data_IF_114275528475
#
_entry.id   IF_114275528475
#
_cell.length_a   1.000
_cell.length_b   1.000
_cell.length_c   1.000
_cell.angle_alpha   90.00
_cell.angle_beta   90.00
_cell.angle_gamma   90.00
#
_symmetry.space_group_name_H-M   'P 1'
#
loop_
_entity.id
_entity.type
_entity.pdbx_description
1 polymer ?
#
# COMPACT_ATOMS: atom_id res chain seq x y z
N UNK A 1 -1.70 29.11 8.94
CA UNK A 1 -2.17 27.95 9.90
C UNK A 1 -1.71 26.04 9.56
N UNK A 2 -1.34 25.56 10.45
CA UNK A 2 -1.00 23.77 10.22
C UNK A 2 -2.40 23.60 9.22
N UNK A 3 -2.24 23.11 8.18
CA UNK A 3 -2.62 22.44 7.69
C UNK A 3 -2.84 20.40 7.62
N UNK A 4 -2.09 20.03 8.36
CA UNK A 4 -2.16 19.04 8.74
C UNK A 4 -3.41 18.41 9.06
N UNK A 5 -3.97 18.94 9.85
CA UNK A 5 -5.07 18.85 10.16
C UNK A 5 -6.52 19.73 9.91
N UNK A 6 -6.33 19.98 8.44
CA UNK A 6 -7.29 20.36 7.89
C UNK A 6 -8.26 18.91 7.15
N UNK A 7 -9.19 19.05 6.93
CA UNK A 7 -9.57 18.18 6.45
C UNK A 7 -9.58 17.99 5.05
N UNK A 8 -9.96 16.54 4.79
CA UNK A 8 -9.12 16.34 3.51
C UNK A 8 -11.12 15.48 2.87
N UNK A 9 -11.25 16.12 1.58
CA UNK A 9 -12.60 15.87 1.03
C UNK A 9 -12.20 14.94 -0.09
N UNK A 10 -12.53 13.83 -0.59
CA UNK A 10 -12.24 12.62 -1.28
C UNK A 10 -13.68 12.27 -2.15
N UNK A 11 -14.26 12.29 -3.40
CA UNK A 11 -15.64 11.75 -3.49
C UNK A 11 -16.54 12.36 -2.17
N UNK A 12 -17.67 11.62 -1.38
CA UNK A 12 -18.65 11.51 -0.88
C UNK A 12 -17.58 11.56 0.69
N UNK A 13 -16.66 11.17 0.55
CA UNK A 13 -15.82 11.00 2.21
C UNK A 13 -15.57 11.87 2.50
N UNK A 14 -15.55 12.24 3.53
CA UNK A 14 -14.61 13.49 4.38
C UNK A 14 -13.70 12.80 5.35
N UNK A 15 -12.09 12.72 4.85
CA UNK A 15 -11.03 12.40 5.92
C UNK A 15 -10.84 13.66 7.06
N UNK A 16 -11.09 13.51 8.61
CA UNK A 16 -10.60 14.43 9.33
C UNK A 16 -9.66 15.15 9.57
N UNK A 17 -8.27 14.55 9.15
CA UNK A 17 -7.27 15.51 8.57
C UNK A 17 -6.41 14.76 7.91
N UNK A 18 -5.29 15.15 6.98
CA UNK A 18 -4.40 14.67 6.34
C UNK A 18 -3.00 13.61 6.75
N UNK A 19 -3.43 13.16 7.72
CA UNK A 19 -2.37 12.32 8.59
C UNK A 19 -2.91 10.79 8.07
N UNK A 20 -2.29 9.98 7.33
CA UNK A 20 -2.60 8.16 7.03
C UNK A 20 -1.60 7.57 7.68
N UNK A 21 -2.05 6.38 8.31
CA UNK A 21 -0.81 5.23 8.38
C UNK A 21 -0.77 4.79 7.37
N UNK A 22 0.48 4.33 7.06
CA UNK A 22 1.55 3.53 5.91
C UNK A 22 0.91 2.41 6.33
N UNK A 23 0.04 1.36 4.84
CA UNK A 23 0.08 -0.28 5.20
C UNK A 23 1.93 -0.21 5.72
N UNK A 24 1.33 -1.39 6.47
CA UNK A 24 3.06 -1.94 7.36
C UNK A 24 2.48 -3.47 7.86
N UNK A 25 3.17 -4.27 7.22
CA UNK A 25 2.83 -5.77 7.29
C UNK A 25 3.24 -6.48 8.88
N UNK A 26 2.21 -6.98 9.22
CA UNK A 26 2.63 -7.14 10.69
C UNK A 26 3.17 -8.88 10.82
N UNK A 27 2.74 -9.44 9.67
CA UNK A 27 2.95 -10.97 9.78
C UNK A 27 2.62 -11.62 10.57
N UNK A 28 1.55 -11.33 11.24
CA UNK A 28 0.98 -12.12 12.66
C UNK A 28 -0.06 -13.25 12.30
N UNK A 29 -0.31 -13.47 11.27
CA UNK A 29 -1.51 -14.21 10.95
C UNK A 29 -0.77 -15.80 11.64
N UNK A 30 -1.67 -16.80 11.53
CA UNK A 30 -1.54 -18.01 11.26
C UNK A 30 -1.85 -18.03 9.78
N UNK A 31 -1.19 -19.29 8.86
CA UNK A 31 -0.79 -19.81 7.62
C UNK A 31 -2.93 -19.42 7.17
N UNK A 32 -3.62 -19.47 7.78
CA UNK A 32 -5.20 -19.20 6.78
C UNK A 32 -5.48 -17.47 6.92
N UNK A 33 -4.41 -17.08 6.87
CA UNK A 33 -4.29 -15.25 6.70
C UNK A 33 -5.53 -14.44 7.36
N UNK A 34 -6.33 -15.53 8.62
CA UNK A 34 -6.84 -14.32 9.27
C UNK A 34 -6.31 -13.25 10.21
N UNK A 35 -7.36 -12.55 10.48
CA UNK A 35 -6.62 -11.13 11.33
C UNK A 35 -6.86 -11.50 12.65
N UNK A 36 -6.01 -11.34 13.44
CA UNK A 36 -6.15 -11.98 14.79
C UNK A 36 -5.91 -10.71 15.99
N UNK A 37 -5.99 -10.84 16.82
CA UNK A 37 -6.15 -10.02 18.42
C UNK A 37 -4.70 -8.72 18.05
N UNK A 38 -3.96 -9.49 17.85
CA UNK A 38 -2.45 -8.08 17.46
C UNK A 38 -3.09 -7.24 16.66
N UNK A 39 -3.60 -7.42 15.45
CA UNK A 39 -4.60 -6.10 14.18
C UNK A 39 -5.34 -5.64 14.96
N UNK A 40 -6.27 -5.90 15.56
CA UNK A 40 -6.99 -5.23 16.18
C UNK A 40 -6.29 -4.28 17.24
N UNK A 41 -5.74 -4.76 18.02
CA UNK A 41 -4.78 -4.10 19.20
C UNK A 41 -4.00 -3.04 18.36
N UNK A 42 -3.49 -3.34 17.64
CA UNK A 42 -2.43 -2.65 16.37
C UNK A 42 -3.01 -1.03 15.41
N UNK A 43 -4.64 -1.52 14.83
CA UNK A 43 -5.18 -1.01 14.05
C UNK A 43 -5.74 0.57 14.68
N UNK A 44 -6.09 -0.24 16.23
CA UNK A 44 -7.12 0.34 16.64
C UNK A 44 -6.46 1.75 17.77
N UNK A 45 -5.08 1.18 18.01
CA UNK A 45 -3.93 1.87 18.86
C UNK A 45 -3.66 3.25 17.85
N UNK A 46 -3.80 3.23 16.48
CA UNK A 46 -3.51 4.13 15.45
C UNK A 46 -4.40 5.05 15.16
N UNK A 47 -6.03 4.14 15.35
CA UNK A 47 -6.96 5.03 15.84
C UNK A 47 -7.43 6.30 16.34
N UNK A 48 -6.84 5.65 17.53
CA UNK A 48 -7.29 6.13 18.99
C UNK A 48 -5.82 7.64 18.74
N UNK A 49 -4.51 7.14 18.03
CA UNK A 49 -3.67 7.91 18.16
C UNK A 49 -3.98 9.34 17.19
N UNK A 50 -4.64 9.37 16.65
CA UNK A 50 -5.21 11.08 15.79
C UNK A 50 -5.00 10.70 14.29
N UNK A 51 -4.69 9.92 13.98
CA UNK A 51 -4.38 9.34 12.66
C UNK A 51 -5.80 9.66 11.83
N UNK A 52 -6.21 10.20 10.60
CA UNK A 52 -7.30 10.99 9.96
C UNK A 52 -7.56 9.18 8.71
N UNK A 53 -6.88 8.67 8.64
CA UNK A 53 -6.85 7.46 8.02
C UNK A 53 -5.66 6.28 8.65
N UNK A 54 -6.90 4.77 8.92
CA UNK A 54 -5.84 4.09 9.42
C UNK A 54 -5.57 3.08 8.33
N UNK A 55 -4.81 2.96 7.38
CA UNK A 55 -4.56 1.99 6.24
C UNK A 55 -4.01 0.54 6.99
N UNK A 56 -4.85 -0.38 6.91
CA UNK A 56 -4.65 -2.05 6.86
C UNK A 56 -3.53 -2.14 6.30
N UNK A 57 -2.27 -3.27 6.54
CA UNK A 57 -1.14 -3.67 6.05
C UNK A 57 -1.89 -4.43 4.31
N UNK A 58 -0.62 -4.57 3.45
CA UNK A 58 -0.90 -5.31 2.38
C UNK A 58 -1.72 -6.33 2.84
N UNK A 59 -2.63 -6.60 2.17
CA UNK A 59 -3.13 -7.85 2.11
C UNK A 59 -3.77 -8.58 0.80
N UNK A 60 -3.79 -9.94 1.12
CA UNK A 60 -3.29 -10.72 0.52
C UNK A 60 -4.59 -10.66 -0.76
N UNK A 61 -4.91 -10.46 -1.92
CA UNK A 61 -6.19 -11.19 -2.35
C UNK A 61 -6.41 -12.71 -2.48
N UNK A 62 -5.49 -13.32 -2.76
CA UNK A 62 -5.56 -15.40 -2.78
C UNK A 62 -4.34 -15.49 -1.83
N UNK A 63 -4.32 -16.85 -1.46
CA UNK A 63 -3.25 -17.78 -0.71
C UNK A 63 -1.94 -17.15 -0.90
N UNK A 64 -1.66 -17.65 -2.60
CA UNK A 64 -0.56 -17.51 -3.39
C UNK A 64 -0.10 -16.06 -3.68
N UNK A 65 -0.71 -14.92 -3.09
CA UNK A 65 -0.24 -13.65 -3.02
C UNK A 65 0.24 -13.00 -1.79
N UNK A 66 0.21 -13.74 -1.18
CA UNK A 66 0.88 -13.30 0.45
C UNK A 66 2.13 -13.50 0.52
N UNK A 67 3.11 -12.15 1.03
CA UNK A 67 4.31 -12.68 1.59
C UNK A 67 5.07 -13.43 1.79
N UNK A 68 4.12 -14.03 3.42
CA UNK A 68 4.65 -14.63 4.17
C UNK A 68 3.52 -15.69 4.45
N UNK A 69 4.00 -17.58 5.15
CA UNK A 69 2.30 -17.73 5.21
C UNK A 69 1.51 -16.89 6.64
N UNK A 70 2.02 -15.87 7.28
CA UNK A 70 1.95 -15.11 8.10
C UNK A 70 1.17 -13.75 7.78
N UNK A 71 0.94 -13.32 6.66
CA UNK A 71 0.26 -12.49 6.36
C UNK A 71 -1.29 -12.15 5.94
N UNK A 72 -1.82 -11.08 6.24
CA UNK A 72 -2.92 -11.28 6.40
C UNK A 72 -3.83 -11.15 4.91
N UNK A 73 -5.18 -11.82 4.80
CA UNK A 73 -5.31 -12.02 3.76
C UNK A 73 -7.16 -11.26 3.56
N UNK A 74 -7.73 -11.21 2.56
CA UNK A 74 -9.18 -11.44 2.07
C UNK A 74 -9.61 -11.84 1.24
N UNK A 75 -9.48 -13.26 0.80
CA UNK A 75 -9.79 -13.88 -0.16
C UNK A 75 -11.00 -14.90 -0.18
N UNK A 76 -11.79 -14.92 1.03
CA UNK A 76 -12.39 -15.65 1.70
C UNK A 76 -13.78 -14.55 2.48
N UNK A 77 -15.06 -14.48 2.65
CA UNK A 77 -15.96 -14.04 3.58
C UNK A 77 -15.14 -14.38 5.26
N UNK A 78 -14.86 -15.53 5.36
CA UNK A 78 -14.44 -15.40 7.01
C UNK A 78 -13.55 -13.92 6.82
N UNK A 79 -12.19 -14.07 6.08
CA UNK A 79 -11.69 -12.90 6.34
C UNK A 79 -12.27 -11.36 6.40
N UNK A 80 -13.37 -11.01 5.58
CA UNK A 80 -14.25 -9.99 5.88
C UNK A 80 -14.67 -9.72 7.05
N UNK A 81 -15.11 -11.30 7.65
CA UNK A 81 -15.80 -11.09 9.06
C UNK A 81 -15.05 -11.23 10.10
N UNK A 82 -13.36 -11.39 10.21
CA UNK A 82 -12.01 -11.36 10.65
C UNK A 82 -11.81 -9.55 11.38
N UNK A 83 -11.93 -8.63 9.93
CA UNK A 83 -11.87 -7.49 9.89
C UNK A 83 -12.80 -6.89 10.27
N UNK A 84 -14.09 -6.86 10.31
CA UNK A 84 -15.16 -5.85 10.04
C UNK A 84 -15.29 -5.19 11.96
N UNK A 85 -14.73 -6.31 12.67
CA UNK A 85 -14.72 -5.61 13.95
C UNK A 85 -13.95 -4.73 14.52
N UNK A 86 -12.78 -4.57 13.77
CA UNK A 86 -11.38 -3.60 13.10
C UNK A 86 -11.95 -2.16 12.85
N UNK A 87 -12.30 -2.46 11.93
CA UNK A 87 -12.93 -1.23 10.75
C UNK A 87 -13.86 -0.72 11.93
N UNK A 88 -14.89 -0.99 12.49
CA UNK A 88 -15.92 -0.98 13.48
C UNK A 88 -15.01 0.09 14.09
N UNK A 89 -14.18 -0.24 15.51
CA UNK A 89 -13.71 0.25 15.95
C UNK A 89 -12.69 1.78 15.43
N UNK A 90 -12.13 1.32 14.17
CA UNK A 90 -11.63 2.54 13.22
C UNK A 90 -12.91 3.51 13.10
N UNK A 91 -13.65 3.29 12.71
CA UNK A 91 -15.52 4.28 12.32
C UNK A 91 -15.11 5.10 14.02
N UNK A 92 -15.60 4.15 15.16
CA UNK A 92 -15.88 4.69 16.49
C UNK A 92 -15.02 5.69 17.18
N UNK A 93 -13.44 5.46 16.40
CA UNK A 93 -12.43 6.71 17.12
C UNK A 93 -13.02 7.87 16.22
N UNK A 94 -13.78 8.10 14.97
CA UNK A 94 -13.83 8.97 14.10
C UNK A 94 -12.96 9.06 13.16
N UNK A 95 -12.27 7.80 12.67
CA UNK A 95 -11.28 7.92 11.62
C UNK A 95 -11.37 6.81 10.72
N UNK A 96 -11.05 7.23 9.52
CA UNK A 96 -11.18 6.39 7.96
C UNK A 96 -10.53 4.77 8.27
N UNK A 97 -11.01 3.82 8.16
CA UNK A 97 -10.82 2.28 7.86
C UNK A 97 -10.46 2.49 6.20
N UNK A 98 -8.74 2.30 6.07
CA UNK A 98 -8.55 1.70 4.96
C UNK A 98 -7.83 0.31 4.33
N UNK A 99 -7.51 0.01 3.71
CA UNK A 99 -6.80 -1.41 3.22
C UNK A 99 -6.20 -0.88 2.21
N UNK A 100 -4.76 -1.79 1.76
CA UNK A 100 -3.89 -2.27 0.91
C UNK A 100 -4.83 -3.58 0.33
N UNK A 101 -5.01 -3.60 -0.88
CA UNK A 101 -4.85 -4.64 -1.91
C UNK A 101 -3.91 -5.38 -2.44
N UNK A 102 -3.12 -6.72 -1.78
CA UNK A 102 -1.79 -7.05 -2.35
C UNK A 102 -2.18 -8.34 -3.36
N UNK A 103 -0.82 -8.48 -3.96
CA UNK A 103 -0.11 -10.12 -4.25
C UNK A 103 1.34 -9.56 -4.69
N UNK A 104 1.87 -10.34 -3.90
CA UNK A 104 3.62 -10.06 -3.59
C UNK A 104 4.52 -11.06 -4.84
N UNK A 105 3.72 -11.34 -5.89
CA UNK A 105 4.44 -12.06 -6.56
C UNK A 105 5.79 -13.04 -6.57
N UNK A 106 6.42 -12.67 -7.56
CA UNK A 106 7.93 -13.41 -7.51
C UNK A 106 8.64 -13.68 -5.86
N UNK A 107 7.92 -12.39 -5.34
CA UNK A 107 8.47 -12.05 -3.35
C UNK A 107 7.64 -12.92 -2.77
N UNK A 108 6.55 -13.43 -3.06
CA UNK A 108 5.85 -13.77 -2.22
C UNK A 108 6.79 -15.45 -1.45
N UNK A 109 6.23 -16.08 -0.78
CA UNK A 109 6.43 -17.33 -0.37
C UNK A 109 7.75 -17.18 0.32
N UNK A 110 8.11 -16.86 2.01
CA UNK A 110 9.49 -16.58 2.47
C UNK A 110 8.86 -16.41 3.82
N UNK A 111 10.20 -16.36 4.42
CA UNK A 111 10.14 -16.46 5.59
C UNK A 111 9.97 -14.98 6.31
N UNK A 112 9.18 -14.73 7.58
CA UNK A 112 9.25 -13.22 8.15
C UNK A 112 10.51 -12.99 8.58
N UNK A 113 10.41 -11.68 8.37
CA UNK A 113 11.49 -10.60 8.35
C UNK A 113 13.06 -11.34 9.30
N UNK A 114 12.17 -10.97 10.66
CA UNK A 114 13.08 -11.65 11.48
C UNK A 114 13.43 -13.29 11.88
N UNK A 115 13.24 -14.29 10.57
CA UNK A 115 13.25 -15.28 10.67
C UNK A 115 14.20 -15.59 9.55
N UNK A 116 14.85 -14.44 9.48
CA UNK A 116 15.93 -14.60 8.27
C UNK A 116 15.79 -13.66 6.68
N UNK A 117 14.39 -13.54 6.28
CA UNK A 117 13.48 -13.15 5.13
C UNK A 117 14.12 -14.21 4.00
N UNK A 118 14.41 -15.60 4.26
CA UNK A 118 14.70 -16.30 3.00
C UNK A 118 13.11 -16.80 2.14
N UNK A 119 13.61 -17.27 1.34
CA UNK A 119 12.47 -17.82 0.22
C UNK A 119 12.15 -19.29 1.22
N UNK A 120 10.91 -19.55 0.93
CA UNK A 120 10.75 -21.44 1.55
C UNK A 120 10.02 -22.05 0.56
N UNK A 121 10.59 -22.94 -0.05
CA UNK A 121 10.43 -23.88 -1.24
C UNK A 121 9.38 -25.01 -1.11
N UNK A 122 8.11 -24.75 -1.98
CA UNK A 122 7.50 -25.94 -1.43
C UNK A 122 7.65 -27.38 -1.88
N UNK A 123 8.96 -27.20 -1.65
CA UNK A 123 9.77 -29.31 -2.21
C UNK A 123 10.37 -29.23 -0.55
N UNK A 124 10.45 -28.70 0.07
CA UNK A 124 11.54 -28.65 1.46
C UNK A 124 10.40 -28.07 2.62
N UNK A 125 9.20 -27.24 2.79
CA UNK A 125 8.17 -27.12 3.37
C UNK A 125 6.87 -26.66 3.03
N UNK A 126 5.63 -27.76 3.69
CA UNK A 126 4.96 -27.47 3.72
C UNK A 126 3.95 -26.25 3.60
N UNK A 127 4.79 -25.05 4.01
CA UNK A 127 4.20 -23.67 4.22
C UNK A 127 4.64 -22.91 2.82
N UNK A 128 5.66 -23.56 1.99
CA UNK A 128 6.14 -22.79 0.53
C UNK A 128 5.25 -23.37 -0.35
N UNK A 129 5.15 -22.24 -1.65
CA UNK A 129 3.95 -22.25 -2.67
C UNK A 129 4.99 -21.76 -3.90
N UNK A 130 4.89 -22.29 -5.36
CA UNK A 130 5.32 -21.65 -6.48
C UNK A 130 4.80 -20.42 -6.74
N UNK A 131 5.16 -19.13 -7.25
CA UNK A 131 5.15 -18.02 -7.13
C UNK A 131 5.00 -17.64 -8.70
N UNK A 132 3.95 -16.45 -8.39
CA UNK A 132 3.63 -16.31 -10.01
C UNK A 132 4.92 -14.90 -10.23
N UNK A 133 5.34 -14.59 -11.47
CA UNK A 133 5.85 -13.76 -11.86
C UNK A 133 5.86 -13.31 -13.85
N UNK A 134 5.70 -12.09 -14.08
CA UNK A 134 5.49 -12.02 -15.58
C UNK A 134 6.48 -12.74 -16.58
N UNK A 135 7.65 -13.36 -15.91
CA UNK A 135 9.24 -13.38 -16.29
C UNK A 135 9.84 -14.93 -15.50
N UNK A 136 9.95 -16.57 -16.76
CA UNK A 136 10.09 -17.33 -16.04
C UNK A 136 11.35 -17.54 -15.04
N UNK A 137 11.75 -16.46 -15.03
CA UNK A 137 13.19 -16.28 -13.84
C UNK A 137 13.28 -14.51 -13.57
N UNK A 138 13.73 -14.48 -12.15
CA UNK A 138 13.95 -13.45 -11.60
C UNK A 138 14.99 -13.18 -11.01
N UNK A 139 15.33 -12.03 -10.66
CA UNK A 139 16.53 -12.12 -9.64
C UNK A 139 16.26 -12.61 -8.61
N UNK A 140 17.46 -12.43 -7.67
CA UNK A 140 16.91 -13.14 -6.30
C UNK A 140 16.73 -12.07 -5.57
N UNK A 141 15.28 -11.95 -4.96
CA UNK A 141 15.33 -10.92 -4.22
C UNK A 141 15.67 -10.76 -2.75
N UNK A 142 16.07 -12.35 -2.76
CA UNK A 142 16.43 -12.56 -0.63
C UNK A 142 17.79 -13.37 -0.96
N UNK A 143 18.69 -12.79 0.06
CA UNK A 143 19.68 -13.95 0.54
C UNK A 143 18.66 -15.43 0.34
N UNK A 144 19.94 -15.91 -0.12
CA UNK A 144 19.62 -17.95 -0.39
C UNK A 144 19.39 -18.03 -1.73
N UNK A 145 18.31 -18.95 -2.43
CA UNK A 145 18.46 -19.54 -3.45
C UNK A 145 17.58 -19.15 -4.07
N UNK A 146 16.78 -18.88 -5.69
CA UNK A 146 15.96 -18.25 -6.22
C UNK A 146 14.17 -19.16 -5.40
N UNK A 147 13.37 -18.29 -5.40
CA UNK A 147 11.95 -18.83 -5.04
C UNK A 147 11.61 -20.15 -6.20
N UNK A 148 11.08 -20.85 -5.95
CA UNK A 148 9.85 -21.54 -7.03
C UNK A 148 9.02 -20.82 -7.72
N UNK A 149 10.33 -19.79 -8.77
CA UNK A 149 8.78 -19.57 -9.81
C UNK A 149 8.62 -19.69 -11.20
N UNK A 150 7.31 -19.38 -11.50
CA UNK A 150 6.61 -19.77 -12.75
C UNK A 150 6.42 -18.29 -13.48
N UNK A 151 5.82 -18.16 -14.64
CA UNK A 151 5.75 -17.13 -15.26
C UNK A 151 3.88 -17.67 -15.49
N UNK A 152 3.93 -16.24 -15.25
CA UNK A 152 1.93 -15.98 -14.96
C UNK A 152 2.16 -16.36 -16.77
N UNK A 153 0.25 -17.40 -16.46
CA UNK A 153 -0.49 -17.39 -18.17
C UNK A 153 -1.38 -16.27 -18.32
N UNK A 154 -2.09 -16.00 -19.04
CA UNK A 154 -3.06 -15.08 -19.02
C UNK A 154 -4.00 -15.47 -18.39
N UNK A 155 -4.53 -17.11 -17.89
CA UNK A 155 -5.49 -17.11 -16.60
C UNK A 155 -5.19 -16.84 -15.37
N UNK A 156 -3.41 -17.32 -15.81
CA UNK A 156 -3.18 -16.68 -14.25
C UNK A 156 -3.43 -14.65 -13.89
N UNK A 157 -3.40 -14.18 -14.93
CA UNK A 157 -3.69 -12.80 -14.86
C UNK A 157 -5.25 -12.55 -14.50
N UNK A 158 -5.75 -13.42 -15.24
CA UNK A 158 -7.24 -13.20 -15.18
C UNK A 158 -7.76 -13.66 -14.31
N UNK A 159 -6.99 -14.52 -13.52
CA UNK A 159 -7.44 -15.23 -11.58
C UNK A 159 -7.10 -13.77 -10.74
N UNK A 160 -6.28 -13.19 -11.22
CA UNK A 160 -5.68 -12.04 -10.04
C UNK A 160 -6.17 -10.74 -10.47
N UNK A 161 -6.66 -10.67 -11.90
CA UNK A 161 -7.61 -9.50 -12.03
C UNK A 161 -9.18 -9.95 -10.79
N UNK A 162 -9.70 -10.98 -11.69
CA UNK A 162 -10.89 -11.47 -10.48
C UNK A 162 -10.45 -11.47 -8.77
N UNK A 163 -9.12 -12.10 -8.53
CA UNK A 163 -9.16 -12.03 -7.00
C UNK A 163 -8.90 -10.46 -5.94
N UNK A 164 -8.42 -9.88 -6.90
CA UNK A 164 -8.58 -8.02 -6.99
C UNK A 164 -10.22 -7.74 -6.75
N UNK A 165 -11.26 -7.70 -7.58
CA UNK A 165 -12.28 -7.61 -7.71
C UNK A 165 -12.97 -8.34 -6.62
N UNK A 166 -13.25 -9.37 -6.19
CA UNK A 166 -13.81 -9.85 -4.89
C UNK A 166 -13.19 -9.75 -3.81
N UNK A 167 -11.26 -9.39 -4.02
CA UNK A 167 -11.27 -8.46 -2.63
C UNK A 167 -11.98 -6.99 -2.21
N UNK A 168 -12.15 -6.21 -3.45
CA UNK A 168 -12.67 -5.32 -3.01
C UNK A 168 -14.07 -5.01 -2.10
N UNK A 169 -14.77 -6.21 -3.05
CA UNK A 169 -16.15 -6.83 -2.57
C UNK A 169 -16.17 -6.97 -1.15
N UNK A 170 -15.18 -7.86 -0.83
CA UNK A 170 -15.09 -8.38 0.34
C UNK A 170 -14.68 -6.81 1.34
N UNK A 171 -13.89 -6.37 1.21
CA UNK A 171 -13.05 -4.70 1.76
C UNK A 171 -14.16 -4.03 1.81
N UNK A 172 -15.16 -4.18 1.10
CA UNK A 172 -16.11 -3.10 1.25
C UNK A 172 -17.41 -3.69 2.03
N UNK A 173 -17.69 -4.92 2.59
CA UNK A 173 -18.47 -5.66 2.70
C UNK A 173 -18.05 -5.62 4.81
N UNK A 174 -16.97 -5.58 4.89
CA UNK A 174 -16.23 -5.26 5.85
C UNK A 174 -15.94 -4.21 6.73
N UNK A 175 -16.55 -3.11 6.13
CA UNK A 175 -16.47 -1.99 6.30
C UNK A 175 -15.17 -1.09 5.77
N UNK A 176 -14.47 -1.19 5.49
CA UNK A 176 -13.21 -0.48 4.69
C UNK A 176 -14.34 0.68 3.71
N UNK A 177 -13.78 2.11 4.05
CA UNK A 177 -13.65 3.12 3.23
C UNK A 177 -13.01 3.98 2.01
N UNK A 178 -11.70 3.06 1.80
CA UNK A 178 -10.57 3.48 1.31
C UNK A 178 -9.93 1.63 0.60
N UNK A 179 -10.09 1.40 -0.74
CA UNK A 179 -9.11 0.28 -1.08
C UNK A 179 -8.27 1.16 -1.92
N UNK A 180 -6.70 0.50 -1.60
CA UNK A 180 -5.79 1.00 -2.23
C UNK A 180 -4.94 -0.49 -2.95
N UNK A 181 -4.85 0.17 -4.35
CA UNK A 181 -4.12 -1.23 -5.30
C UNK A 181 -2.58 -1.13 -4.94
N UNK A 182 -1.88 -2.19 -4.46
CA UNK A 182 -0.52 -1.82 -4.35
C UNK A 182 0.11 -2.50 -5.64
N UNK A 183 0.75 -1.48 -6.23
CA UNK A 183 1.65 -1.64 -7.57
C UNK A 183 2.80 -1.13 -7.26
N UNK A 184 3.18 -1.47 -6.60
CA UNK A 184 4.96 -1.09 -5.94
C UNK A 184 5.91 -1.79 -5.29
N UNK A 185 6.97 -1.60 -5.33
CA UNK A 185 8.05 -2.48 -4.18
C UNK A 185 8.34 -3.52 -4.60
N UNK A 186 7.88 -3.79 -5.69
CA UNK A 186 8.59 -5.27 -6.63
C UNK A 186 7.28 -6.24 -6.52
N UNK A 187 6.47 -6.26 -6.15
CA UNK A 187 5.36 -6.98 -5.84
C UNK A 187 4.96 -7.23 -7.34
N UNK A 188 3.46 -7.93 -7.01
CA UNK A 188 3.18 -8.91 -9.02
C UNK A 188 2.66 -7.51 -9.66
N UNK A 189 2.20 -6.00 -9.44
CA UNK A 189 1.66 -5.47 -10.19
C UNK A 189 3.00 -4.76 -10.70
N UNK A 190 4.09 -4.20 -9.73
CA UNK A 190 5.11 -3.49 -10.03
C UNK A 190 6.09 -4.35 -10.90
N UNK A 191 6.42 -5.54 -10.39
CA UNK A 191 7.42 -6.14 -11.38
C UNK A 191 6.33 -6.29 -13.10
N UNK A 192 5.55 -6.19 -13.36
CA UNK A 192 4.75 -6.21 -14.37
C UNK A 192 4.90 -5.07 -15.58
N UNK A 193 5.31 -3.95 -14.34
CA UNK A 193 5.25 -2.25 -14.83
C UNK A 193 6.65 -2.02 -15.29
N UNK A 194 7.86 -3.13 -14.43
CA UNK A 194 9.29 -2.58 -14.87
C UNK A 194 9.51 -3.09 -15.87
N UNK A 195 10.36 -2.93 -16.73
CA UNK A 195 11.14 -4.01 -18.31
C UNK A 195 12.60 -4.67 -17.11
N UNK A 196 13.09 -4.26 -16.09
CA UNK A 196 13.82 -5.38 -15.29
C UNK A 196 13.65 -6.28 -14.99
N UNK A 197 12.09 -6.61 -14.80
CA UNK A 197 10.98 -8.21 -14.62
C UNK A 197 10.36 -8.67 -15.23
N UNK A 198 9.39 -7.48 -16.15
CA UNK A 198 9.09 -7.83 -17.24
C UNK A 198 9.84 -8.06 -18.52
N UNK A 199 9.50 -9.24 -18.98
CA UNK A 199 10.80 -9.67 -20.18
C UNK A 199 9.41 -11.13 -21.30
N UNK A 200 7.99 -10.12 -21.34
CA UNK A 200 7.18 -10.73 -22.19
C UNK A 200 7.17 -10.16 -23.25
N UNK A 201 6.71 -11.36 -24.16
CA UNK A 201 6.80 -10.65 -25.68
C UNK A 201 5.42 -10.70 -26.05
N UNK A 202 4.35 -10.99 -25.24
CA UNK A 202 2.84 -10.57 -25.43
C UNK A 202 2.43 -9.57 -25.15
N UNK A 203 0.83 -9.02 -24.95
CA UNK A 203 -0.06 -8.13 -25.14
C UNK A 203 0.62 -7.57 -23.62
N UNK A 204 1.11 -8.37 -22.67
CA UNK A 204 1.63 -7.93 -21.16
C UNK A 204 2.94 -7.38 -20.90
N UNK A 205 3.36 -7.61 -22.08
CA UNK A 205 4.91 -6.65 -22.00
C UNK A 205 5.32 -6.47 -23.20
N UNK A 206 6.57 -5.54 -23.17
CA UNK A 206 7.33 -4.56 -24.26
C UNK A 206 7.16 -3.15 -23.81
N UNK A 207 6.43 -2.59 -24.94
CA UNK A 207 5.95 -1.16 -24.31
C UNK A 207 5.12 -1.07 -23.18
N UNK A 208 5.36 0.20 -23.05
CA UNK A 208 4.40 1.27 -21.71
C UNK A 208 2.86 0.67 -21.47
N UNK A 209 2.17 0.56 -22.89
CA UNK A 209 1.06 0.17 -22.90
C UNK A 209 1.01 -1.14 -22.31
N UNK A 210 1.78 -2.12 -22.71
CA UNK A 210 1.62 -3.68 -22.78
C UNK A 210 1.75 -3.82 -21.46
N UNK A 211 3.26 -3.08 -21.17
CA UNK A 211 3.68 -3.17 -19.53
C UNK A 211 2.42 -2.80 -18.36
N UNK A 212 1.96 -1.72 -18.12
CA UNK A 212 0.69 -1.12 -17.43
C UNK A 212 -0.69 -2.00 -17.94
N UNK A 213 -0.92 -2.42 -18.76
CA UNK A 213 -2.37 -3.52 -18.71
C UNK A 213 -2.83 -3.92 -18.11
N UNK A 214 -1.86 -4.48 -17.22
CA UNK A 214 -2.26 -5.35 -15.86
C UNK A 214 -2.54 -4.55 -15.00
N UNK A 215 -2.10 -3.36 -14.64
CA UNK A 215 -2.11 -2.61 -13.45
C UNK A 215 -3.24 -2.04 -13.56
N UNK A 216 -4.04 -1.16 -15.21
CA UNK A 216 -4.68 -0.89 -15.59
C UNK A 216 -6.61 -2.00 -15.48
N UNK A 217 -6.42 -2.83 -16.03
CA UNK A 217 -7.07 -4.44 -15.41
C UNK A 217 -7.85 -3.86 -14.20
N UNK A 218 -6.89 -4.28 -13.03
CA UNK A 218 -6.86 -4.03 -11.74
C UNK A 218 -7.34 -3.21 -11.14
N UNK A 219 -6.83 -2.40 -11.58
CA UNK A 219 -7.50 -0.66 -11.08
C UNK A 219 -8.83 -0.95 -11.50
N UNK A 220 -9.53 -1.15 -13.11
CA UNK A 220 -10.51 -0.65 -13.53
C UNK A 220 -11.72 -1.91 -12.88
N UNK A 221 -11.61 -3.03 -12.24
CA UNK A 221 -11.69 -4.47 -11.85
C UNK A 221 -12.08 -3.95 -9.96
N UNK A 222 -11.21 -3.23 -9.41
CA UNK A 222 -11.27 -2.66 -8.49
C UNK A 222 -12.52 -1.69 -8.29
N UNK A 223 -12.44 -0.64 -9.35
CA UNK A 223 -13.26 0.60 -9.53
C UNK A 223 -15.02 0.07 -9.64
N UNK A 224 -14.67 -0.67 -11.15
CA UNK A 224 -16.15 -1.31 -11.13
C UNK A 224 -16.73 -1.40 -9.67
N UNK A 225 -16.34 -2.58 -8.55
CA UNK A 225 -17.66 -3.35 -7.85
C UNK A 225 -17.39 -2.06 -6.46
N UNK A 226 -16.12 -1.26 -6.40
CA UNK A 226 -16.17 -0.02 -5.40
C UNK A 226 -17.03 1.12 -5.45
N UNK A 227 -17.75 1.51 -4.01
CA UNK A 227 -18.53 2.61 -4.30
C UNK A 227 -18.08 4.08 -4.81
N UNK A 228 -19.11 4.63 -5.95
CA UNK A 228 -18.15 5.49 -6.89
C UNK A 228 -17.96 7.05 -5.79
N UNK A 229 -18.92 7.20 -4.69
CA UNK A 229 -18.68 7.71 -3.55
C UNK A 229 -17.76 7.69 -2.83
N UNK A 230 -17.08 6.78 -2.35
CA UNK A 230 -15.67 5.86 -1.84
C UNK A 230 -14.74 6.40 -2.71
N UNK A 231 -13.37 6.84 -2.28
CA UNK A 231 -12.17 6.98 -2.81
C UNK A 231 -11.43 5.13 -3.47
N UNK A 232 -10.91 4.94 -4.34
CA UNK A 232 -9.76 3.95 -4.95
C UNK A 232 -8.33 4.51 -4.65
N UNK A 233 -7.53 4.55 -3.94
CA UNK A 233 -6.26 4.62 -3.88
C UNK A 233 -5.12 3.84 -4.93
N UNK A 234 -4.09 4.23 -5.45
CA UNK A 234 -3.37 3.27 -6.00
C UNK A 234 -1.76 3.46 -5.72
N UNK A 235 -1.20 2.20 -5.14
CA UNK A 235 0.53 2.76 -4.46
C UNK A 235 1.22 2.43 -5.72
N UNK A 236 2.10 3.59 -6.53
CA UNK A 236 3.13 3.40 -7.20
C UNK A 236 4.55 3.51 -7.18
N UNK A 237 5.28 2.27 -7.25
CA UNK A 237 7.21 3.23 -6.97
C UNK A 237 7.36 3.94 -8.49
N UNK A 238 7.51 5.05 -8.12
CA UNK A 238 7.48 6.32 -8.66
C UNK A 238 9.00 5.99 -9.83
N UNK A 239 9.86 4.85 -9.13
CA UNK A 239 11.28 4.53 -9.73
C UNK A 239 11.61 3.75 -9.36
N UNK A 240 12.41 2.32 -9.92
CA UNK A 240 13.22 1.57 -9.30
C UNK A 240 14.54 1.72 -9.22
N UNK A 241 14.96 2.91 -9.27
CA UNK A 241 16.75 3.14 -9.22
C UNK A 241 17.75 2.75 -9.75
N UNK A 242 17.02 2.47 -10.75
CA UNK A 242 18.42 1.51 -11.71
C UNK A 242 18.93 1.91 -13.02
N UNK A 243 19.64 2.97 -12.65
CA UNK A 243 20.08 3.77 -14.02
C UNK A 243 20.95 2.95 -14.86
N UNK A 244 21.19 1.53 -14.95
CA UNK A 244 22.24 1.26 -16.21
C UNK A 244 21.51 0.40 -17.07
N UNK A 245 20.23 0.30 -16.66
CA UNK A 245 20.14 -0.57 -17.43
C UNK A 245 17.88 0.42 -17.51
N UNK A 246 17.45 -0.14 -18.50
CA UNK A 246 15.90 -0.12 -18.87
C UNK A 246 15.34 -0.51 -17.76
N UNK A 247 14.46 0.36 -17.05
CA UNK A 247 13.80 0.45 -15.99
C UNK A 247 12.40 1.39 -15.72
N UNK A 248 11.56 1.01 -14.25
CA UNK A 248 10.69 2.06 -14.62
C UNK A 248 11.02 3.36 -13.89
N UNK A 249 10.63 4.27 -14.53
CA UNK A 249 10.87 5.79 -14.26
C UNK A 249 9.89 6.60 -13.46
N UNK A 250 10.08 7.82 -13.19
CA UNK A 250 9.15 8.88 -13.42
C UNK A 250 8.47 9.28 -14.50
N UNK A 251 8.46 9.48 -15.29
CA UNK A 251 8.02 9.53 -16.84
C UNK A 251 6.99 9.03 -16.81
N UNK A 252 7.25 7.24 -16.81
CA UNK A 252 6.23 6.64 -17.07
C UNK A 252 5.23 6.45 -15.85
N UNK A 253 5.51 7.32 -14.44
CA UNK A 253 5.16 6.88 -13.79
C UNK A 253 3.79 8.57 -13.60
N UNK A 254 4.37 9.47 -13.90
CA UNK A 254 3.61 10.70 -14.36
C UNK A 254 2.70 10.19 -15.24
N UNK A 255 3.08 9.71 -16.67
CA UNK A 255 2.22 8.83 -17.45
C UNK A 255 0.94 8.16 -16.76
N UNK A 256 1.35 6.77 -16.11
CA UNK A 256 0.55 6.16 -15.19
C UNK A 256 -0.45 6.73 -14.74
N UNK A 257 0.15 7.48 -14.04
CA UNK A 257 -1.05 8.08 -12.90
C UNK A 257 -2.21 9.00 -13.78
N UNK A 258 -2.04 9.63 -14.94
CA UNK A 258 -2.76 10.51 -15.41
C UNK A 258 -3.79 9.27 -16.18
N UNK A 259 -3.59 7.66 -16.51
CA UNK A 259 -4.04 6.99 -17.06
C UNK A 259 -5.01 6.38 -16.17
N UNK A 260 -4.44 6.38 -14.75
CA UNK A 260 -5.03 5.60 -13.65
C UNK A 260 -6.04 6.64 -12.91
N UNK A 261 -6.44 7.98 -12.85
CA UNK A 261 -6.99 9.06 -12.83
C UNK A 261 -8.24 8.53 -13.87
N UNK A 262 -8.20 8.54 -14.91
CA UNK A 262 -8.85 8.30 -16.24
C UNK A 262 -9.61 6.87 -15.48
N UNK A 263 -9.06 5.75 -14.98
CA UNK A 263 -10.14 4.80 -14.76
C UNK A 263 -10.52 5.05 -13.31
N UNK A 264 -10.25 6.02 -12.58
CA UNK A 264 -11.60 6.53 -10.96
C UNK A 264 -10.21 5.98 -9.80
N UNK A 265 -9.04 6.24 -10.16
CA UNK A 265 -8.16 6.23 -8.86
C UNK A 265 -8.49 7.78 -8.90
N UNK A 266 -8.26 8.15 -7.13
CA UNK A 266 -8.50 9.14 -6.55
C UNK A 266 -7.16 9.34 -6.22
N UNK A 267 -6.25 8.82 -5.64
CA UNK A 267 -5.04 9.93 -5.55
C UNK A 267 -4.16 8.45 -5.38
N UNK A 268 -2.37 8.76 -5.84
CA UNK A 268 -1.46 7.97 -5.97
C UNK A 268 -0.72 8.12 -4.62
N UNK A 269 -0.20 7.17 -4.23
CA UNK A 269 0.03 6.91 -2.91
C UNK A 269 1.99 6.77 -3.38
N UNK A 270 2.44 7.81 -3.54
CA UNK A 270 3.96 7.66 -4.09
C UNK A 270 5.16 7.03 -3.69
N UNK A 271 5.31 6.01 -3.81
CA UNK A 271 6.81 5.52 -2.79
C UNK A 271 7.82 5.39 -3.81
N UNK A 272 8.76 4.37 -3.85
CA UNK A 272 9.46 3.74 -5.07
C UNK A 272 10.61 2.55 -4.93
N UNK A 273 11.30 2.42 -5.51
CA UNK A 273 12.54 1.18 -5.63
C UNK A 273 11.53 -0.07 -4.95
N UNK A 274 11.89 -0.97 -4.42
CA UNK A 274 11.75 -2.83 -3.84
C UNK A 274 11.98 -3.23 -4.91
N UNK A 275 11.56 -3.13 -6.43
CA UNK A 275 12.00 -4.15 -7.67
C UNK A 275 13.43 -4.53 -7.41
N UNK A 276 14.31 -4.53 -7.28
CA UNK A 276 15.57 -4.97 -7.65
C UNK A 276 17.02 -4.95 -6.57
N UNK A 277 17.96 -5.81 -6.18
CA UNK A 277 18.97 -5.61 -5.24
C UNK A 277 20.06 -4.84 -5.75
N UNK A 278 20.60 -4.30 -6.98
CA UNK A 278 20.68 -3.37 -7.77
C UNK A 278 20.37 -1.95 -7.41
N UNK A 279 19.29 -1.78 -7.15
CA UNK A 279 18.75 -0.46 -6.65
C UNK A 279 19.91 0.38 -5.57
N UNK A 280 19.09 1.69 -6.11
CA UNK A 280 20.18 3.04 -5.29
C UNK A 280 19.25 3.86 -5.07
N UNK A 281 18.17 3.86 -4.08
CA UNK A 281 17.67 4.69 -3.59
C UNK A 281 18.38 6.11 -2.85
N UNK A 282 17.88 7.31 -2.96
CA UNK A 282 18.55 8.48 -2.10
C UNK A 282 17.91 7.96 -0.71
N UNK A 283 18.94 7.59 0.60
CA UNK A 283 18.49 8.31 1.69
C UNK A 283 18.08 9.55 2.35
N UNK A 284 17.43 9.34 3.52
CA UNK A 284 17.25 10.12 4.28
C UNK A 284 15.86 10.97 4.50
N UNK A 285 15.71 12.03 4.86
CA UNK A 285 14.06 12.48 5.35
C UNK A 285 13.55 13.11 3.92
N UNK A 286 12.33 13.09 3.35
CA UNK A 286 11.73 13.43 2.31
C UNK A 286 11.98 12.75 1.04
N UNK A 287 12.86 11.71 1.18
CA UNK A 287 13.39 11.18 -0.23
C UNK A 287 12.68 10.97 -1.24
N UNK A 288 11.18 10.67 -1.16
CA UNK A 288 10.44 10.19 -2.52
C UNK A 288 9.24 11.27 -2.61
N UNK A 289 9.40 12.45 -2.11
CA UNK A 289 8.56 13.84 -1.81
C UNK A 289 8.45 14.69 -3.35
N UNK A 290 9.77 14.65 -3.86
CA UNK A 290 10.16 14.85 -5.36
C UNK A 290 9.47 13.93 -6.25
N UNK A 291 9.45 12.96 -6.29
CA UNK A 291 8.61 11.85 -7.11
C UNK A 291 7.07 12.45 -6.44
N UNK A 292 6.09 12.94 -5.45
CA UNK A 292 4.85 12.61 -5.26
C UNK A 292 5.28 14.10 -5.85
N UNK A 293 5.68 15.49 -5.80
CA UNK A 293 5.41 16.65 -6.50
C UNK A 293 5.43 16.28 -8.28
N UNK A 294 6.01 16.21 -8.80
CA UNK A 294 6.54 15.88 -10.32
C UNK A 294 5.08 15.20 -10.23
N UNK A 295 4.31 14.00 -10.02
CA UNK A 295 3.22 13.67 -10.65
C UNK A 295 2.18 14.31 -10.32
N UNK A 296 1.90 14.82 -8.99
CA UNK A 296 1.00 16.11 -8.60
C UNK A 296 0.84 17.20 -9.74
N UNK A 297 2.12 17.59 -10.21
CA UNK A 297 2.34 18.97 -11.15
C UNK A 297 2.06 18.50 -12.59
N UNK A 298 2.21 17.36 -12.78
CA UNK A 298 2.26 17.00 -14.36
C UNK A 298 1.07 15.75 -14.99
N UNK A 299 0.70 14.79 -13.64
CA UNK A 299 -0.49 14.08 -13.82
C UNK A 299 -1.99 15.06 -13.58
N UNK A 300 -1.96 15.96 -12.47
CA UNK A 300 -3.08 16.42 -11.78
C UNK A 300 -3.57 15.65 -10.87
N UNK A 301 -3.73 14.52 -10.66
CA UNK A 301 -4.36 13.62 -9.52
C UNK A 301 -3.53 13.80 -8.01
N UNK A 302 -4.49 13.73 -7.13
CA UNK A 302 -4.11 13.82 -5.68
C UNK A 302 -3.30 13.18 -5.21
N UNK A 303 -1.72 13.42 -4.49
CA UNK A 303 -1.12 12.57 -4.44
C UNK A 303 -0.83 12.23 -3.02
N UNK A 304 -0.07 10.77 -2.32
CA UNK A 304 0.11 10.69 -1.17
C UNK A 304 1.57 10.86 -1.04
N UNK A 305 2.41 11.54 0.38
CA UNK A 305 3.25 11.70 -0.20
C UNK A 305 4.54 10.40 1.60
N UNK A 306 5.29 10.14 1.31
CA UNK A 306 5.85 8.51 2.03
C UNK A 306 7.44 8.86 1.92
N UNK A 307 7.66 8.19 3.14
CA UNK A 307 9.26 7.98 3.21
C UNK A 307 10.16 9.34 3.95
N UNK A 308 10.51 8.91 5.14
CA UNK A 308 11.28 9.48 6.19
C UNK A 308 10.64 10.64 6.75
N UNK A 309 9.41 10.25 7.05
CA UNK A 309 8.39 11.28 7.55
C UNK A 309 8.49 11.16 9.44
N UNK A 310 8.86 11.73 9.85
CA UNK A 310 9.22 12.00 11.17
C UNK A 310 8.64 13.06 12.34
N UNK A 311 8.63 14.16 11.52
CA UNK A 311 8.33 15.33 12.71
C UNK A 311 6.73 15.79 12.38
N UNK A 312 6.43 16.16 12.78
CA UNK A 312 4.58 17.15 12.94
C UNK A 312 4.92 17.49 12.20
N UNK A 313 6.16 18.89 12.14
CA UNK A 313 6.45 20.19 11.57
C UNK A 313 6.79 19.67 9.91
N UNK A 314 7.96 18.54 9.75
CA UNK A 314 8.01 18.06 7.76
C UNK A 314 6.47 18.19 7.43
N UNK A 315 5.68 16.67 8.20
CA UNK A 315 4.50 16.67 7.78
C UNK A 315 3.42 17.69 7.25
N UNK A 316 3.32 18.82 8.55
CA UNK A 316 2.88 19.92 7.87
C UNK A 316 3.40 20.88 6.87
N UNK A 317 5.03 21.07 6.67
CA UNK A 317 5.01 21.53 5.62
C UNK A 317 4.71 20.80 4.41
N UNK A 318 4.63 19.65 4.70
CA UNK A 318 4.09 18.90 2.84
C UNK A 318 3.00 19.15 2.45
N UNK A 319 1.74 19.39 3.10
CA UNK A 319 0.25 19.73 2.87
C UNK A 319 0.52 21.52 2.98
N UNK A 320 1.22 22.03 4.16
CA UNK A 320 0.61 23.42 3.86
C UNK A 320 1.63 24.10 2.79
N UNK A 321 2.53 23.52 1.71
CA UNK A 321 3.44 24.39 1.13
C UNK A 321 2.70 22.72 -0.23
N UNK A 322 1.51 22.08 -0.53
CA UNK A 322 0.65 22.02 -1.50
C UNK A 322 1.72 21.20 -2.50
N UNK A 323 2.39 20.19 -1.55
CA UNK A 323 3.66 19.44 -1.93
C UNK A 323 2.83 18.00 -1.78
N UNK A 324 1.73 17.77 -1.08
CA UNK A 324 1.49 16.75 -0.88
C UNK A 324 -0.20 16.33 -0.63
N UNK A 325 -0.91 16.12 -1.08
CA UNK A 325 -2.53 16.35 -0.52
C UNK A 325 -2.93 14.91 0.81
N UNK A 326 -1.58 14.22 1.14
CA UNK A 326 -2.50 13.41 2.05
C UNK A 326 -0.62 13.09 2.43
N UNK A 327 -0.48 12.72 3.65
CA UNK A 327 1.09 12.44 4.35
C UNK A 327 0.83 11.06 4.88
N UNK A 328 1.50 10.11 4.37
CA UNK A 328 1.74 8.56 4.76
C UNK A 328 2.50 8.58 5.66
N UNK A 329 2.46 7.95 7.05
CA UNK A 329 3.50 7.95 7.76
C UNK A 329 3.84 6.52 8.27
N UNK A 330 4.94 5.62 8.07
CA UNK A 330 5.10 4.07 8.53
C UNK A 330 5.67 4.21 10.10
N UNK A 331 7.12 3.90 10.39
CA UNK A 331 7.76 3.91 10.73
C UNK A 331 7.44 4.75 12.14
N UNK A 332 6.90 5.61 12.17
CA UNK A 332 6.63 6.76 13.21
C UNK A 332 5.58 6.47 14.08
N UNK A 333 4.57 5.69 13.73
CA UNK A 333 3.83 5.10 13.91
C UNK A 333 4.21 3.92 14.71
N UNK A 334 4.84 2.78 14.35
CA UNK A 334 5.18 1.89 14.92
C UNK A 334 6.25 2.12 16.34
N UNK A 335 6.98 3.43 16.51
CA UNK A 335 7.65 4.25 17.53
C UNK A 335 6.67 4.45 18.87
N UNK A 336 5.67 5.23 17.78
CA UNK A 336 4.69 6.42 18.64
C UNK A 336 3.47 6.09 18.46
N UNK A 337 2.64 5.30 18.75
CA UNK A 337 1.34 5.06 18.15
C UNK A 337 0.68 6.03 17.91
N UNK A 338 0.86 7.40 19.20
CA UNK A 338 -0.23 8.72 19.06
C UNK A 338 0.53 9.78 18.81
N UNK A 339 1.64 9.87 18.01
CA UNK A 339 2.14 10.61 17.18
C UNK A 339 1.63 11.69 16.18
N UNK A 340 -0.09 11.28 16.02
CA UNK A 340 -1.12 12.19 15.28
C UNK A 340 -1.68 13.15 16.63
N UNK A 341 -2.03 12.72 17.98
CA UNK A 341 -2.43 13.16 19.01
C UNK A 341 -1.29 14.66 19.39
N UNK A 342 0.44 14.20 19.36
CA UNK A 342 0.95 15.01 19.82
C UNK A 342 1.46 16.26 18.69
N UNK A 343 1.09 15.71 17.56
CA UNK A 343 1.41 16.90 16.30
C UNK A 343 0.44 17.68 16.54
N UNK A 344 -0.98 16.97 16.80
CA UNK A 344 -2.18 17.82 16.72
C UNK A 344 -2.25 18.94 17.81
N UNK A 345 -1.41 18.58 19.28
CA UNK A 345 -1.36 19.75 20.47
C UNK A 345 0.11 20.43 20.13
N UNK A 346 0.85 19.81 19.20
CA UNK A 346 2.57 20.38 19.00
C UNK A 346 2.30 21.92 17.91
N UNK A 347 1.11 21.52 17.28
CA UNK A 347 1.01 22.22 15.93
C UNK A 347 -0.27 23.21 15.68
N UNK A 348 -1.17 22.51 16.64
CA UNK A 348 -2.87 23.28 16.36
C UNK A 348 -3.11 23.82 17.63
N UNK A 349 -2.13 23.50 19.13
CA UNK A 349 -3.23 23.55 19.99
C UNK A 349 -4.13 23.38 20.51
N UNK A 350 -4.65 22.63 19.93
CA UNK A 350 -6.11 21.30 20.13
C UNK A 350 -6.18 20.73 21.30
N UNK A 351 -6.45 20.60 22.44
CA UNK A 351 -6.01 19.47 23.49
C UNK A 351 -7.60 19.05 23.25
N UNK A 352 -8.69 19.09 22.82
CA UNK A 352 -9.69 18.39 22.85
C UNK A 352 -9.71 17.70 21.41
N UNK A 353 -8.85 17.40 20.78
CA UNK A 353 -8.71 16.11 19.59
C UNK A 353 -8.26 15.31 20.78
N UNK A 354 -7.60 14.78 22.13
CA UNK A 354 -7.11 14.04 22.51
C UNK A 354 -8.49 12.96 22.92
N UNK A 355 -8.55 11.76 23.12
CA UNK A 355 -9.68 11.18 23.51
C UNK A 355 -9.97 11.42 25.18
N UNK A 356 -11.19 11.60 25.71
CA UNK A 356 -11.56 12.47 26.72
C UNK A 356 -10.88 11.21 27.79
N UNK A 357 -10.62 10.32 27.88
CA UNK A 357 -9.60 9.17 28.65
C UNK A 357 -8.05 9.67 28.90
N UNK A 358 -7.44 10.25 28.01
CA UNK A 358 -6.83 10.67 27.70
C UNK A 358 -6.07 12.46 27.82
N UNK A 359 -7.33 13.26 27.94
CA UNK A 359 -6.36 14.50 28.67
C UNK A 359 -6.58 15.02 29.49
N UNK A 360 -5.96 13.93 30.90
CA UNK A 360 -5.18 14.40 31.77
C UNK A 360 -3.77 14.08 31.35
N UNK A 361 -3.63 14.05 30.49
CA UNK A 361 -1.93 13.94 29.93
C UNK A 361 -1.42 15.07 29.04
N UNK A 362 -2.56 16.01 28.40
CA UNK A 362 -1.78 17.04 28.04
C UNK A 362 -1.49 17.95 29.00
N UNK A 363 -0.54 18.77 28.09
CA UNK A 363 0.65 19.72 29.05
C UNK A 363 0.01 21.01 29.03
#
# INVERSE_FOLDING_TARGET
MPELFSPLSMRELEVPNRLAVSPMCQYSCAPDGLATEWHRVHLGSRAVGGAGIVMTEATAVEPRGRITPADLGIWSDEHADALEPITEFVREQGRVPAIQLAHAGHKASKTRPWEGNVPIHPEEDDDGWEVLSPSPSGYPPFPGDDPAIRKATHDDIADVVDAYRAAAERSLAAGFEIAEVHAAHGYLLHEFLSPATNRREDEYGGSFENRTRFVREVVAAVREVWPDDKPVFVRISGTDWLEDRPSWDLEQSVRLAGELEELGADLIDVSSGGLHPDQNPPGGPNFQVPLAERIRAEAGIAVGAVGGITEPEQADALVRNERADLVLVGREFLRDPYFGLRAADELADEPESWPIQYRRAVR
#
